data_IF_127082049782
#
_entry.id   IF_127082049782
#
_cell.length_a   1.000
_cell.length_b   1.000
_cell.length_c   1.000
_cell.angle_alpha   90.00
_cell.angle_beta   90.00
_cell.angle_gamma   90.00
#
_symmetry.space_group_name_H-M   'P 1'
#
loop_
_entity.id
_entity.type
_entity.pdbx_description
1 polymer ?
#
# COMPACT_ATOMS: atom_id res chain seq x y z
N UNK A 1 19.67 0.57 -18.41
CA UNK A 1 18.77 -0.37 -18.75
C UNK A 1 17.26 0.07 -17.46
N UNK A 2 16.23 0.40 -18.24
CA UNK A 2 14.98 0.30 -17.69
C UNK A 2 14.51 -1.00 -17.48
N UNK A 3 14.12 -1.71 -16.35
CA UNK A 3 13.39 -2.62 -15.73
C UNK A 3 12.09 -2.79 -16.91
N UNK A 4 11.91 -3.17 -17.32
CA UNK A 4 10.11 -3.36 -17.93
C UNK A 4 9.39 -4.36 -17.47
N UNK A 5 9.57 -4.91 -16.49
CA UNK A 5 9.23 -5.73 -15.21
C UNK A 5 8.37 -4.48 -14.44
N UNK A 6 7.18 -4.73 -14.50
CA UNK A 6 6.22 -3.86 -13.64
C UNK A 6 6.47 -4.16 -12.17
N UNK A 7 6.77 -3.61 -11.00
CA UNK A 7 6.94 -3.68 -9.76
C UNK A 7 5.54 -4.25 -9.08
N UNK A 8 5.23 -4.41 -7.78
CA UNK A 8 4.26 -5.15 -7.25
C UNK A 8 3.22 -3.72 -7.41
N UNK A 9 4.32 -2.33 -7.00
CA UNK A 9 3.87 -0.99 -6.50
C UNK A 9 2.80 -1.27 -8.17
N UNK A 10 3.53 -1.29 -9.08
CA UNK A 10 2.99 -0.79 -10.30
C UNK A 10 1.29 -1.79 -10.74
N UNK A 11 0.87 -2.79 -10.25
CA UNK A 11 0.72 -3.86 -10.36
C UNK A 11 -0.54 -3.20 -9.32
N UNK A 12 -0.14 -2.43 -8.19
CA UNK A 12 -1.40 -2.12 -7.32
C UNK A 12 -2.33 -0.87 -7.79
N UNK A 13 -1.13 0.17 -8.66
CA UNK A 13 -2.29 0.88 -9.58
C UNK A 13 -3.18 0.45 -10.16
N UNK A 14 -2.81 -0.59 -10.93
CA UNK A 14 -3.60 -0.96 -12.05
C UNK A 14 -4.82 -1.93 -11.47
N UNK A 15 -4.86 -2.53 -10.57
CA UNK A 15 -5.42 -2.87 -9.23
C UNK A 15 -6.63 -2.11 -9.44
N UNK A 16 -6.02 -0.95 -8.80
CA UNK A 16 -6.87 0.51 -8.24
C UNK A 16 -7.12 1.35 -9.10
N UNK A 17 -6.88 1.03 -10.64
CA UNK A 17 -7.56 1.97 -11.73
C UNK A 17 -9.20 1.98 -11.57
N UNK A 18 -9.73 0.85 -11.95
CA UNK A 18 -11.44 1.02 -11.90
C UNK A 18 -11.32 2.05 -10.64
N UNK A 19 -10.95 1.46 -9.41
CA UNK A 19 -11.55 2.19 -8.08
C UNK A 19 -11.29 3.98 -8.04
N UNK A 20 -10.31 4.56 -8.73
CA UNK A 20 -10.16 5.29 -9.24
C UNK A 20 -10.88 6.19 -10.52
N UNK A 21 -10.74 5.41 -11.25
CA UNK A 21 -11.68 5.93 -12.09
C UNK A 21 -12.90 6.37 -11.36
N UNK A 22 -13.99 5.85 -11.19
CA UNK A 22 -14.86 5.42 -10.24
C UNK A 22 -15.33 6.04 -9.74
N UNK A 23 -14.25 6.49 -8.44
CA UNK A 23 -13.95 7.66 -7.84
C UNK A 23 -13.86 9.33 -8.31
N UNK A 24 -13.39 9.61 -9.49
CA UNK A 24 -13.23 10.71 -10.29
C UNK A 24 -14.32 10.63 -10.98
N UNK A 25 -15.39 9.76 -11.81
CA UNK A 25 -16.49 10.08 -12.32
C UNK A 25 -17.54 10.50 -11.44
N UNK A 26 -18.03 9.93 -9.70
CA UNK A 26 -18.51 10.26 -8.88
C UNK A 26 -18.27 11.39 -7.60
N UNK A 27 -17.10 11.66 -7.95
CA UNK A 27 -16.48 13.06 -7.16
C UNK A 27 -16.24 12.18 -5.87
N UNK A 28 -16.22 11.13 -5.64
CA UNK A 28 -15.98 10.66 -4.00
C UNK A 28 -14.58 10.79 -3.84
N UNK A 29 -14.67 11.62 -2.13
CA UNK A 29 -13.32 11.70 -1.73
C UNK A 29 -12.82 10.59 -0.80
N UNK A 30 -11.83 10.08 -1.60
CA UNK A 30 -12.01 8.40 -0.97
C UNK A 30 -9.59 9.07 -0.29
N UNK A 31 -9.42 8.60 0.53
CA UNK A 31 -7.74 8.14 0.94
C UNK A 31 -7.81 6.68 0.96
N UNK A 32 -6.97 6.51 0.16
CA UNK A 32 -6.60 4.78 0.29
C UNK A 32 -4.66 4.95 0.59
N UNK A 33 -4.64 3.50 1.31
CA UNK A 33 -3.11 3.41 1.58
C UNK A 33 -2.80 2.37 1.36
N UNK A 34 -1.64 2.09 0.71
CA UNK A 34 -0.92 1.22 -0.09
C UNK A 34 0.36 0.74 0.86
N UNK A 35 0.39 -0.76 1.05
CA UNK A 35 1.93 -1.01 1.88
C UNK A 35 2.12 -2.17 1.55
N UNK A 36 3.58 -2.01 0.66
CA UNK A 36 4.60 -3.04 -0.06
C UNK A 36 5.22 -3.05 0.54
N UNK A 37 5.22 -4.30 1.61
CA UNK A 37 6.78 -4.87 2.58
C UNK A 37 7.74 -5.76 1.82
N UNK A 38 6.73 -6.54 0.82
CA UNK A 38 7.35 -7.76 0.22
C UNK A 38 8.40 -7.70 -0.42
N UNK A 39 9.30 -6.30 -0.83
CA UNK A 39 10.11 -6.35 -1.95
C UNK A 39 11.82 -5.95 -0.91
N UNK A 40 12.40 -5.52 -1.95
CA UNK A 40 13.66 -4.95 -1.13
C UNK A 40 13.78 -4.04 -0.51
N UNK A 41 12.85 -2.94 -1.22
CA UNK A 41 12.04 -1.70 -0.27
C UNK A 41 10.37 -1.81 0.41
N UNK A 42 10.45 -0.89 1.16
CA UNK A 42 8.98 -0.86 1.92
C UNK A 42 8.69 0.22 0.77
N UNK A 43 7.73 -0.04 0.10
CA UNK A 43 6.65 1.00 -0.28
C UNK A 43 5.40 1.51 0.68
N UNK A 44 5.45 2.76 0.60
CA UNK A 44 4.27 3.22 1.15
C UNK A 44 3.42 4.37 0.22
N UNK A 45 2.41 4.32 -0.42
CA UNK A 45 1.47 5.35 -1.55
C UNK A 45 0.10 5.77 -0.50
N UNK A 46 0.05 6.99 -0.45
CA UNK A 46 -1.03 7.36 -0.61
C UNK A 46 -1.87 8.09 -1.41
N UNK A 47 -3.30 7.58 -2.11
CA UNK A 47 -4.12 8.18 -2.92
C UNK A 47 -4.80 9.05 -2.49
N UNK A 48 -4.97 10.38 -2.79
CA UNK A 48 -5.32 11.38 -1.79
C UNK A 48 -6.21 12.15 -3.18
N UNK A 49 -7.38 11.95 -2.86
CA UNK A 49 -8.16 12.40 -4.16
C UNK A 49 -7.80 12.27 -5.42
N UNK A 50 -7.29 13.00 -6.28
CA UNK A 50 -6.57 12.73 -7.72
C UNK A 50 -4.96 12.94 -7.52
N UNK A 51 -4.88 12.68 -6.51
CA UNK A 51 -3.02 13.33 -5.70
C UNK A 51 -2.34 11.88 -5.22
N UNK A 52 -1.29 11.42 -5.71
CA UNK A 52 -0.92 10.22 -5.42
C UNK A 52 0.62 10.56 -4.63
N UNK A 53 0.98 10.02 -3.93
CA UNK A 53 2.38 10.31 -2.70
C UNK A 53 2.59 9.17 -2.31
N UNK A 54 4.06 9.18 -2.53
CA UNK A 54 4.93 7.97 -1.92
C UNK A 54 5.82 7.85 -1.33
N UNK A 55 6.52 7.23 -0.44
CA UNK A 55 7.58 6.96 0.30
C UNK A 55 8.57 5.51 0.01
N UNK A 56 9.45 5.41 0.22
CA UNK A 56 9.96 4.26 0.49
C UNK A 56 11.18 4.14 1.33
N UNK A 57 11.71 3.31 2.11
CA UNK A 57 12.56 2.73 3.31
C UNK A 57 13.15 1.48 3.07
N UNK A 58 14.22 1.40 3.19
CA UNK A 58 15.01 0.09 3.03
C UNK A 58 14.48 -1.31 4.07
N UNK A 59 14.38 -2.04 3.19
CA UNK A 59 13.62 -3.37 3.88
C UNK A 59 15.19 -4.04 4.75
N UNK A 60 14.64 -3.50 5.75
CA UNK A 60 15.60 -3.97 7.44
C UNK A 60 15.01 -4.44 8.59
N UNK A 61 15.62 -5.38 9.19
CA UNK A 61 14.94 -5.60 10.67
C UNK A 61 14.30 -4.29 11.52
N UNK A 62 15.25 -3.03 11.62
CA UNK A 62 14.76 -1.98 12.10
C UNK A 62 13.99 -1.78 11.62
N UNK A 63 13.39 -1.30 10.20
CA UNK A 63 12.11 -0.75 9.90
C UNK A 63 11.23 -1.57 10.08
N UNK A 64 11.03 -2.75 9.71
CA UNK A 64 10.22 -3.78 9.78
C UNK A 64 9.56 -3.09 11.44
N UNK A 65 9.90 -3.43 12.02
CA UNK A 65 10.05 -3.18 13.84
C UNK A 65 9.25 -1.96 13.96
N UNK A 66 9.40 -0.64 13.05
CA UNK A 66 9.14 0.56 13.38
C UNK A 66 7.87 0.84 12.05
N UNK A 67 7.49 -0.66 11.58
CA UNK A 67 6.66 -0.16 10.57
C UNK A 67 5.41 0.94 10.88
N UNK A 68 4.53 0.67 11.63
CA UNK A 68 3.46 1.54 12.14
C UNK A 68 3.64 2.79 12.28
N UNK A 69 5.47 2.95 12.36
CA UNK A 69 5.65 4.19 12.63
C UNK A 69 5.67 5.02 11.67
N UNK A 70 6.61 4.53 10.61
CA UNK A 70 6.99 4.69 9.18
C UNK A 70 5.31 4.87 9.02
N UNK A 71 3.95 4.26 8.66
CA UNK A 71 3.16 5.00 8.39
C UNK A 71 2.70 5.69 8.85
N UNK A 72 2.41 6.21 10.58
CA UNK A 72 2.19 7.09 10.96
C UNK A 72 2.57 8.63 10.50
N UNK A 73 4.12 8.51 10.41
CA UNK A 73 4.89 9.69 10.14
C UNK A 73 4.73 10.29 8.39
N UNK A 74 4.37 9.01 7.94
CA UNK A 74 4.11 9.10 6.07
C UNK A 74 2.92 9.92 6.01
N UNK A 75 1.65 9.39 6.74
CA UNK A 75 0.68 10.32 7.17
C UNK A 75 0.23 11.63 7.12
N UNK A 76 1.04 11.49 8.51
CA UNK A 76 1.08 13.10 9.12
C UNK A 76 1.77 13.86 8.33
N UNK A 77 3.17 13.35 7.11
CA UNK A 77 3.82 14.53 6.16
C UNK A 77 2.60 15.03 5.26
N UNK A 78 1.67 14.12 4.96
CA UNK A 78 0.35 14.50 3.80
C UNK A 78 -0.79 14.66 4.40
N UNK A 79 -0.66 15.44 5.75
CA UNK A 79 -1.79 15.76 6.42
C UNK A 79 -3.03 14.78 6.51
N UNK A 80 -2.33 13.73 6.87
CA UNK A 80 -3.28 12.67 7.56
C UNK A 80 -3.58 12.14 8.51
N UNK A 81 -4.56 11.60 9.39
CA UNK A 81 -4.40 10.46 10.25
C UNK A 81 -5.07 9.39 9.79
N UNK A 82 -4.87 8.13 10.80
CA UNK A 82 -5.56 6.88 10.61
C UNK A 82 -6.70 6.82 10.11
N UNK A 83 -7.67 7.54 10.92
CA UNK A 83 -8.59 7.67 10.93
C UNK A 83 -9.12 8.19 9.46
N UNK A 84 -9.06 8.43 8.68
CA UNK A 84 -9.20 9.87 7.92
C UNK A 84 -8.70 8.53 6.50
N UNK A 85 -8.47 7.17 6.41
CA UNK A 85 -8.24 6.67 5.47
C UNK A 85 -9.20 5.67 5.41
N UNK A 86 -9.67 5.29 3.73
CA UNK A 86 -10.63 4.89 3.74
C UNK A 86 -10.63 3.03 3.37
N UNK A 87 -9.88 2.66 3.21
CA UNK A 87 -9.15 1.32 2.42
C UNK A 87 -7.70 1.43 2.78
N UNK A 88 -7.58 0.01 2.71
CA UNK A 88 -6.18 -0.10 2.87
C UNK A 88 -6.18 -1.71 1.96
N UNK A 89 -4.61 -1.26 0.96
CA UNK A 89 -4.17 -2.46 0.54
C UNK A 89 -2.92 -2.76 0.94
N UNK A 90 -2.37 -4.11 0.92
CA UNK A 90 -1.08 -4.79 1.50
C UNK A 90 -0.63 -5.97 0.44
N UNK A 91 0.47 -5.96 0.36
CA UNK A 91 1.19 -6.75 -0.55
C UNK A 91 1.26 -8.16 0.39
N UNK A 92 0.35 -9.54 -0.37
CA UNK A 92 0.76 -10.60 0.38
C UNK A 92 1.88 -11.22 0.09
N UNK A 93 2.49 -10.76 -0.66
CA UNK A 93 3.58 -11.88 -1.22
C UNK A 93 3.42 -12.46 -2.65
N UNK A 94 4.78 -13.28 -3.13
CA UNK A 94 5.70 -13.87 -2.05
C UNK A 94 6.35 -12.67 -2.19
N UNK A 95 7.35 -12.66 -1.06
CA UNK A 95 8.52 -11.81 -0.82
C UNK A 95 9.36 -12.14 0.59
N UNK A 96 9.76 -11.16 1.06
CA UNK A 96 9.97 -10.94 2.11
C UNK A 96 8.90 -11.64 3.39
N UNK A 97 9.51 -12.54 3.99
CA UNK A 97 8.62 -13.01 5.36
C UNK A 97 7.95 -11.79 6.67
N UNK A 98 9.15 -11.00 6.47
CA UNK A 98 8.63 -10.59 7.66
C UNK A 98 8.26 -9.36 7.43
N UNK A 99 8.55 -8.62 6.57
CA UNK A 99 7.76 -7.52 5.83
C UNK A 99 6.41 -7.77 5.54
N UNK A 100 6.36 -9.14 5.30
CA UNK A 100 4.76 -9.38 4.75
C UNK A 100 4.19 -9.69 6.43
N UNK A 101 4.87 -9.95 6.78
CA UNK A 101 3.92 -10.41 7.84
C UNK A 101 3.44 -9.35 9.42
N UNK A 102 4.71 -8.71 9.11
CA UNK A 102 4.15 -7.49 9.69
C UNK A 102 3.04 -6.27 9.43
N UNK A 103 3.36 -6.20 7.74
CA UNK A 103 2.32 -5.34 7.19
C UNK A 103 0.83 -5.86 7.15
N UNK A 104 0.87 -7.21 7.38
CA UNK A 104 -0.36 -8.07 7.74
C UNK A 104 -1.32 -7.46 8.50
N UNK A 105 -0.03 -8.09 9.89
CA UNK A 105 -0.84 -7.74 11.12
C UNK A 105 -1.09 -6.03 11.85
N UNK A 106 -0.45 -5.61 10.83
CA UNK A 106 -0.92 -4.04 10.99
C UNK A 106 -2.28 -3.57 10.47
N UNK A 107 -2.28 -4.21 9.39
CA UNK A 107 -3.56 -4.24 8.82
C UNK A 107 -4.50 -4.56 9.51
N UNK A 108 -4.61 -5.89 9.66
CA UNK A 108 -5.54 -6.61 10.87
C UNK A 108 -5.54 -5.92 12.07
N UNK A 109 -4.25 -5.21 12.35
CA UNK A 109 -4.90 -4.24 14.09
C UNK A 109 -5.83 -2.89 13.09
N UNK A 110 -5.58 -2.40 12.41
CA UNK A 110 -6.14 -1.04 11.78
C UNK A 110 -8.17 -1.33 11.82
N UNK A 111 -7.88 -2.71 11.00
CA UNK A 111 -9.52 -2.73 10.67
C UNK A 111 -10.10 -3.78 12.11
N UNK A 112 -9.34 -4.09 12.93
CA UNK A 112 -9.86 -4.32 14.39
C UNK A 112 -10.24 -2.90 14.85
N UNK A 113 -9.40 -1.95 15.00
CA UNK A 113 -9.59 -0.83 15.86
C UNK A 113 -10.29 0.30 15.38
N UNK A 114 -10.19 0.46 14.13
CA UNK A 114 -10.49 1.69 13.42
C UNK A 114 -11.85 1.16 12.20
N UNK A 115 -11.65 -0.34 12.11
CA UNK A 115 -13.13 -0.79 10.93
C UNK A 115 -13.13 -0.13 9.67
N UNK A 116 -11.59 -0.01 9.58
CA UNK A 116 -10.96 0.38 8.11
C UNK A 116 -11.01 -1.23 6.96
N UNK A 117 -11.38 -1.47 6.49
CA UNK A 117 -11.38 -2.25 5.63
C UNK A 117 -9.46 -2.57 4.96
N UNK A 118 -9.36 -3.85 4.88
CA UNK A 118 -8.13 -4.01 4.05
C UNK A 118 -8.26 -5.21 3.06
N UNK A 119 -7.39 -4.94 2.03
CA UNK A 119 -7.61 -5.44 1.14
C UNK A 119 -6.20 -5.66 0.33
N UNK A 120 -5.98 -7.54 -0.08
CA UNK A 120 -4.56 -8.40 0.30
C UNK A 120 -4.30 -8.37 -1.44
N UNK A 121 -3.27 -8.12 -2.08
CA UNK A 121 -2.43 -8.34 -3.57
C UNK A 121 -1.53 -9.33 -3.25
N UNK A 122 -1.03 -9.79 -4.66
CA UNK A 122 -0.01 -10.50 -4.96
C UNK A 122 0.53 -10.35 -6.27
N UNK A 123 1.74 -10.18 -6.04
CA UNK A 123 2.84 -10.54 -7.62
C UNK A 123 2.16 -11.21 -8.01
N UNK A 124 1.59 -12.50 -7.51
CA UNK A 124 1.65 -14.07 -8.75
C UNK A 124 0.50 -13.22 -9.21
N UNK A 125 -0.53 -13.12 -8.85
CA UNK A 125 -1.88 -12.14 -9.66
C UNK A 125 -1.86 -11.63 -10.81
N UNK A 126 -0.62 -10.76 -11.02
CA UNK A 126 -0.21 -10.57 -12.41
C UNK A 126 0.97 -10.30 -12.97
N UNK A 127 1.67 -11.69 -12.93
CA UNK A 127 2.24 -12.66 -13.26
C UNK A 127 1.96 -12.89 -14.73
N UNK A 128 1.03 -13.05 -15.16
CA UNK A 128 0.66 -13.13 -16.54
C UNK A 128 0.52 -12.10 -17.49
N UNK A 129 0.24 -10.59 -16.73
CA UNK A 129 0.57 -9.45 -17.66
C UNK A 129 1.77 -8.70 -18.38
N UNK A 130 2.97 -9.93 -18.03
CA UNK A 130 4.22 -9.84 -18.72
C UNK A 130 4.15 -10.81 -19.15
N UNK A 131 3.80 -11.62 -19.93
CA UNK A 131 4.10 -12.26 -20.76
C UNK A 131 3.69 -11.82 -22.21
#
# INVERSE_FOLDING_TARGET
MIDKTPSSFEYCLILLFSDLEFMVNKKIKMNILIIDAANEKIFLMIIKSKNIYSVSHENSKTNYEKLIILINDFLKSNDLKLENISKLYVNQGPGSFAGIRNSLAICKGIHAAKKIDYYCFSSKDFGDLNR
#
